data_IF_274624363714
#
_entry.id   IF_274624363714
#
_cell.length_a   1.000
_cell.length_b   1.000
_cell.length_c   1.000
_cell.angle_alpha   90.00
_cell.angle_beta   90.00
_cell.angle_gamma   90.00
#
_symmetry.space_group_name_H-M   'P 1'
#
loop_
_entity.id
_entity.type
_entity.pdbx_description
1 polymer ?
#
# COMPACT_ATOMS: atom_id res chain seq x y z
N UNK A 1 4.47 23.83 -14.49
CA UNK A 1 4.41 22.44 -15.24
C UNK A 1 5.32 21.20 -14.83
N UNK A 2 5.40 20.56 -14.90
CA UNK A 2 6.78 19.54 -15.10
C UNK A 2 7.77 19.27 -16.26
N UNK A 3 8.81 19.22 -16.02
CA UNK A 3 9.59 19.19 -17.62
C UNK A 3 9.61 17.80 -18.26
N UNK A 4 10.10 17.75 -19.80
CA UNK A 4 10.48 15.93 -19.72
C UNK A 4 11.26 15.69 -18.97
N UNK A 5 10.76 14.22 -18.95
CA UNK A 5 11.64 13.15 -17.91
C UNK A 5 11.93 12.29 -18.67
N UNK A 6 13.23 11.94 -18.55
CA UNK A 6 13.88 10.79 -19.05
C UNK A 6 13.57 9.91 -17.64
N UNK A 7 12.85 8.42 -18.11
CA UNK A 7 12.57 7.35 -17.33
C UNK A 7 13.66 6.96 -16.27
N UNK A 8 14.79 7.07 -16.07
CA UNK A 8 15.67 7.24 -15.03
C UNK A 8 15.77 7.99 -14.11
N UNK A 9 15.21 9.67 -15.02
CA UNK A 9 15.00 10.84 -13.87
C UNK A 9 13.80 10.51 -13.04
N UNK A 10 12.66 10.11 -13.81
CA UNK A 10 11.24 9.26 -12.97
C UNK A 10 11.46 8.53 -12.06
N UNK A 11 12.06 7.27 -12.37
CA UNK A 11 12.88 6.42 -11.00
C UNK A 11 13.48 7.42 -10.18
N UNK A 12 14.21 7.89 -10.17
CA UNK A 12 15.21 8.87 -8.83
C UNK A 12 14.04 9.97 -8.50
N UNK A 13 12.96 10.72 -9.13
CA UNK A 13 12.73 11.40 -8.41
C UNK A 13 11.50 10.71 -7.68
N UNK A 14 10.92 9.37 -7.99
CA UNK A 14 9.73 8.69 -7.25
C UNK A 14 10.57 8.37 -5.87
N UNK A 15 11.84 7.60 -5.70
CA UNK A 15 12.65 7.60 -4.53
C UNK A 15 12.74 8.78 -3.45
N UNK A 16 13.42 10.05 -4.36
CA UNK A 16 13.71 11.04 -3.67
C UNK A 16 12.72 11.89 -3.01
N UNK A 17 11.31 11.91 -3.84
CA UNK A 17 10.39 12.08 -3.26
C UNK A 17 9.12 11.60 -2.17
N UNK A 18 10.01 9.92 -2.00
CA UNK A 18 9.43 9.75 -0.61
C UNK A 18 8.24 8.53 -1.11
N UNK A 19 8.03 8.82 -2.56
CA UNK A 19 6.58 7.86 -2.76
C UNK A 19 6.48 6.56 -2.79
N UNK A 20 8.19 5.79 -2.80
CA UNK A 20 8.33 4.57 -2.39
C UNK A 20 7.26 3.66 -1.14
N UNK A 21 6.87 4.88 -0.45
CA UNK A 21 6.15 3.97 0.68
C UNK A 21 4.74 3.42 0.36
N UNK A 22 3.92 4.42 -0.91
CA UNK A 22 2.52 4.30 -1.14
C UNK A 22 2.91 3.61 -2.43
N UNK A 23 3.93 3.42 -3.31
CA UNK A 23 3.71 3.28 -4.60
C UNK A 23 5.05 1.75 -4.72
N UNK A 24 4.55 0.94 -4.98
CA UNK A 24 5.62 -0.54 -5.43
C UNK A 24 6.36 0.10 -6.54
N UNK A 25 7.47 0.59 -6.68
CA UNK A 25 7.99 0.96 -8.08
C UNK A 25 9.74 0.04 -7.81
N UNK A 26 9.26 -0.92 -7.38
CA UNK A 26 10.58 -1.73 -6.81
C UNK A 26 11.64 -1.72 -8.37
N UNK A 27 11.07 -2.25 -9.23
CA UNK A 27 10.94 -2.79 -10.68
C UNK A 27 11.63 -1.78 -11.71
N UNK A 28 12.84 -2.24 -12.43
CA UNK A 28 12.97 -1.08 -13.62
C UNK A 28 12.52 -1.88 -14.47
N UNK A 29 12.18 -2.72 -14.86
CA UNK A 29 11.46 -3.70 -16.03
C UNK A 29 9.94 -2.82 -16.39
N UNK A 30 9.05 -3.13 -14.78
CA UNK A 30 7.94 -2.43 -15.05
C UNK A 30 7.77 -1.04 -15.41
N UNK A 31 8.65 0.11 -14.84
CA UNK A 31 8.67 1.43 -15.22
C UNK A 31 8.67 1.34 -16.75
N UNK A 32 9.75 1.00 -17.80
CA UNK A 32 9.92 0.84 -19.11
C UNK A 32 8.74 0.39 -19.46
N UNK A 33 7.90 -0.88 -19.24
CA UNK A 33 6.84 -1.65 -19.90
C UNK A 33 5.42 -0.17 -19.60
N UNK A 34 5.86 0.39 -18.61
CA UNK A 34 4.12 1.16 -18.17
C UNK A 34 4.55 1.88 -19.49
N UNK A 35 5.68 2.80 -19.70
CA UNK A 35 5.82 4.08 -20.34
C UNK A 35 5.82 3.44 -21.60
N UNK A 36 6.38 2.01 -22.22
CA UNK A 36 5.75 1.87 -23.46
C UNK A 36 4.05 1.72 -24.04
N UNK A 37 3.29 1.52 -22.49
CA UNK A 37 1.97 1.29 -22.35
C UNK A 37 1.70 2.72 -22.86
N UNK A 38 1.80 3.76 -21.79
CA UNK A 38 1.08 5.07 -21.95
C UNK A 38 1.54 5.57 -23.38
N UNK A 39 2.71 5.54 -24.22
CA UNK A 39 3.12 6.30 -25.12
C UNK A 39 2.05 5.42 -26.09
N UNK A 40 2.22 4.36 -26.41
CA UNK A 40 1.31 3.45 -27.36
C UNK A 40 -0.44 3.96 -27.25
N UNK A 41 -0.84 4.31 -25.90
CA UNK A 41 -2.16 4.69 -25.80
C UNK A 41 -2.40 6.34 -25.35
N UNK A 42 -0.99 6.72 -26.21
CA UNK A 42 -0.76 8.35 -26.47
C UNK A 42 -0.78 9.27 -25.43
N UNK A 43 -0.99 8.65 -23.96
CA UNK A 43 -1.21 9.32 -22.84
C UNK A 43 0.06 10.17 -22.54
N UNK A 44 1.29 9.95 -23.35
CA UNK A 44 2.52 10.92 -23.15
C UNK A 44 3.48 10.64 -24.61
N UNK A 45 3.97 11.46 -24.96
CA UNK A 45 5.07 11.30 -26.36
C UNK A 45 6.38 11.24 -26.04
N UNK A 46 7.25 11.00 -27.17
CA UNK A 46 8.80 10.77 -26.86
C UNK A 46 8.70 12.30 -27.55
N UNK A 47 9.39 13.29 -26.70
CA UNK A 47 10.30 14.58 -27.61
C UNK A 47 11.61 13.73 -27.26
N UNK A 48 11.76 14.12 -28.82
CA UNK A 48 13.91 13.62 -29.21
C UNK A 48 14.20 15.03 -28.51
N UNK A 49 15.30 15.18 -27.55
CA UNK A 49 15.70 16.64 -27.81
C UNK A 49 16.84 16.25 -29.25
N UNK A 50 17.45 17.31 -29.56
CA UNK A 50 18.35 17.20 -30.84
C UNK A 50 19.78 17.35 -29.87
N UNK A 51 20.64 16.92 -30.59
CA UNK A 51 21.95 16.25 -30.15
C UNK A 51 23.00 17.15 -29.75
N UNK A 52 23.81 17.07 -28.80
CA UNK A 52 24.45 17.30 -27.59
C UNK A 52 26.09 16.14 -27.95
N UNK A 53 26.38 17.02 -28.72
CA UNK A 53 27.98 15.77 -29.31
C UNK A 53 28.69 15.24 -28.30
N UNK A 54 28.68 13.59 -28.60
CA UNK A 54 29.55 12.99 -27.41
C UNK A 54 28.73 11.68 -26.39
N UNK A 55 27.26 12.47 -26.58
CA UNK A 55 26.27 11.24 -25.68
C UNK A 55 25.61 10.50 -26.21
N UNK A 56 25.14 9.36 -26.03
CA UNK A 56 24.18 8.40 -26.34
C UNK A 56 22.84 9.56 -26.80
N UNK A 57 21.99 9.12 -27.78
CA UNK A 57 20.62 9.76 -27.61
C UNK A 57 19.82 9.19 -26.46
N UNK A 58 19.46 10.17 -25.86
CA UNK A 58 18.04 9.88 -24.86
C UNK A 58 16.63 10.87 -25.13
N UNK A 59 15.65 9.55 -24.94
CA UNK A 59 14.42 9.88 -24.84
C UNK A 59 13.82 10.47 -24.10
N UNK A 60 13.13 11.53 -23.97
CA UNK A 60 12.37 12.29 -22.88
C UNK A 60 11.14 12.28 -23.14
N UNK A 61 10.39 11.78 -22.01
CA UNK A 61 8.94 12.06 -22.33
C UNK A 61 8.34 13.09 -22.11
N UNK A 62 6.60 13.55 -21.96
CA UNK A 62 6.28 14.61 -21.91
C UNK A 62 4.84 13.79 -21.81
N UNK A 63 3.74 14.42 -20.59
CA UNK A 63 2.56 14.21 -20.54
C UNK A 63 1.63 14.87 -21.80
N UNK A 64 0.67 14.17 -22.40
CA UNK A 64 -0.06 15.27 -23.24
C UNK A 64 -1.14 15.46 -22.53
N UNK A 65 -2.03 16.38 -23.45
CA UNK A 65 -3.13 16.71 -22.51
C UNK A 65 -4.46 15.60 -22.88
N UNK A 66 -4.47 14.66 -23.67
CA UNK A 66 -5.31 13.14 -23.28
C UNK A 66 -4.92 12.93 -21.68
N UNK A 67 -3.64 12.81 -21.82
CA UNK A 67 -2.76 11.88 -20.47
C UNK A 67 -3.35 12.35 -19.09
N UNK A 68 -3.41 14.32 -19.49
CA UNK A 68 -3.51 14.23 -18.11
C UNK A 68 -5.25 14.91 -17.78
N UNK A 69 -6.06 14.44 -18.60
CA UNK A 69 -7.25 14.49 -18.54
C UNK A 69 -7.57 13.33 -17.94
N UNK A 70 -6.63 12.25 -18.22
CA UNK A 70 -6.92 10.95 -17.46
C UNK A 70 -6.24 10.46 -16.64
N UNK A 71 -4.94 11.13 -16.44
CA UNK A 71 -5.04 11.70 -14.68
C UNK A 71 -5.68 12.15 -13.70
N UNK A 72 -6.59 13.19 -14.06
CA UNK A 72 -7.49 13.72 -13.29
C UNK A 72 -8.42 12.95 -12.77
N UNK A 73 -8.90 12.29 -13.87
CA UNK A 73 -10.22 11.69 -14.13
C UNK A 73 -9.45 10.10 -12.64
N UNK A 74 -8.83 9.05 -13.05
CA UNK A 74 -8.54 8.84 -11.83
C UNK A 74 -8.09 9.05 -10.88
N UNK A 75 -7.68 10.24 -10.55
CA UNK A 75 -7.38 10.65 -9.17
C UNK A 75 -8.64 10.68 -9.04
N UNK A 76 -9.69 11.65 -9.69
CA UNK A 76 -11.25 11.39 -9.19
C UNK A 76 -11.47 10.58 -8.33
N UNK A 77 -11.58 9.18 -9.58
CA UNK A 77 -12.18 7.51 -8.90
C UNK A 77 -11.42 7.56 -7.92
N UNK A 78 -9.76 7.24 -7.50
CA UNK A 78 -9.13 6.59 -6.10
C UNK A 78 -9.47 7.83 -5.05
N UNK A 79 -9.84 9.24 -4.82
CA UNK A 79 -10.35 9.39 -4.13
C UNK A 79 -12.15 9.23 -3.51
N UNK A 80 -12.80 9.09 -4.76
CA UNK A 80 -14.49 8.71 -4.66
C UNK A 80 -14.93 7.14 -4.34
N UNK A 81 -13.76 6.29 -4.96
CA UNK A 81 -14.55 5.33 -5.02
C UNK A 81 -13.43 4.20 -3.80
N UNK A 82 -14.54 3.64 -3.25
CA UNK A 82 -13.69 2.54 -1.74
C UNK A 82 -13.66 1.74 -2.95
N UNK A 83 -12.39 0.74 -3.43
CA UNK A 83 -12.35 -0.75 -3.52
C UNK A 83 -11.92 -1.33 -2.67
N UNK A 84 -12.31 -2.98 -3.17
CA UNK A 84 -11.98 -3.95 -2.17
C UNK A 84 -10.33 -4.20 -2.49
N UNK A 85 -9.93 -3.50 -1.31
CA UNK A 85 -7.84 -4.06 -1.65
C UNK A 85 -8.13 -5.57 -1.11
N UNK A 86 -6.85 -6.52 -0.57
CA UNK A 86 -6.71 -7.58 -0.65
C UNK A 86 -5.15 -7.61 0.37
N UNK A 87 -5.13 -7.00 1.80
CA UNK A 87 -4.37 -6.76 2.49
C UNK A 87 -4.05 -8.23 2.88
N UNK A 88 -2.49 -8.71 3.17
CA UNK A 88 -2.24 -9.88 3.46
C UNK A 88 -2.56 -9.57 5.09
N UNK A 89 -2.04 -9.08 5.59
CA UNK A 89 -2.79 -8.95 7.45
C UNK A 89 -3.62 -9.23 7.40
N UNK A 90 -5.04 -9.07 6.78
CA UNK A 90 -6.00 -9.51 7.10
C UNK A 90 -6.65 -10.50 6.63
N UNK A 91 -6.06 -10.98 5.85
CA UNK A 91 -5.89 -12.59 5.22
C UNK A 91 -5.13 -13.42 6.24
N UNK A 92 -4.14 -13.10 6.81
CA UNK A 92 -3.76 -13.83 7.75
C UNK A 92 -4.42 -14.08 9.32
N UNK A 93 -5.08 -12.71 9.54
CA UNK A 93 -6.25 -12.96 10.36
C UNK A 93 -7.23 -13.92 10.20
N UNK A 94 -7.53 -13.87 9.20
CA UNK A 94 -8.78 -15.12 9.11
C UNK A 94 -8.33 -16.19 8.97
N UNK A 95 -6.82 -16.77 8.95
CA UNK A 95 -6.40 -18.31 9.33
C UNK A 95 -5.84 -18.03 10.23
N UNK A 96 -5.98 -17.18 11.61
CA UNK A 96 -5.25 -17.44 12.75
C UNK A 96 -5.64 -19.03 13.40
N UNK A 97 -6.65 -19.84 13.51
CA UNK A 97 -6.51 -20.94 13.86
C UNK A 97 -5.36 -22.24 13.38
N UNK A 98 -4.99 -21.61 12.54
CA UNK A 98 -4.05 -22.65 11.76
C UNK A 98 -2.50 -22.63 12.54
N UNK A 99 -2.78 -21.39 13.81
CA UNK A 99 -2.03 -21.45 14.65
C UNK A 99 -2.00 -21.70 16.05
N UNK A 100 -0.96 -21.90 17.29
CA UNK A 100 -2.05 -22.06 18.78
C UNK A 100 -1.89 -21.21 18.99
N UNK A 101 -3.29 -20.49 19.79
CA UNK A 101 -3.71 -18.88 20.64
C UNK A 101 -2.31 -18.60 20.84
N UNK A 102 -1.01 -19.23 21.45
CA UNK A 102 -0.15 -18.51 22.05
C UNK A 102 1.25 -18.23 20.97
N UNK A 103 1.36 -18.76 19.79
CA UNK A 103 1.77 -18.68 18.80
C UNK A 103 1.29 -17.14 18.80
N UNK A 104 -0.16 -17.32 18.16
CA UNK A 104 -0.59 -15.85 18.08
C UNK A 104 -0.18 -15.04 18.39
N UNK A 105 -0.60 -14.99 19.80
CA UNK A 105 -0.41 -13.88 20.84
C UNK A 105 1.18 -13.47 20.75
N UNK A 106 1.91 -14.39 20.71
CA UNK A 106 3.65 -13.98 20.06
C UNK A 106 3.65 -13.01 18.67
N UNK A 107 3.07 -13.19 17.97
CA UNK A 107 3.36 -12.77 16.58
C UNK A 107 2.54 -11.43 16.39
N UNK A 108 1.56 -11.51 16.70
CA UNK A 108 0.54 -10.02 17.01
C UNK A 108 1.46 -8.94 18.17
N UNK A 109 2.32 -9.52 19.45
CA UNK A 109 3.30 -8.58 19.92
C UNK A 109 4.67 -8.23 19.32
N UNK A 110 5.03 -8.94 18.24
CA UNK A 110 5.96 -8.86 17.17
C UNK A 110 5.48 -7.93 16.68
N UNK A 111 4.52 -7.86 16.25
CA UNK A 111 3.61 -6.60 15.16
C UNK A 111 3.75 -5.56 15.68
N UNK A 112 2.73 -5.34 17.29
CA UNK A 112 2.58 -3.94 17.53
C UNK A 112 4.13 -3.74 17.79
N UNK A 113 5.08 -4.02 18.14
CA UNK A 113 6.37 -3.49 18.26
C UNK A 113 6.91 -2.96 17.20
N UNK A 114 6.72 -3.70 15.82
CA UNK A 114 7.07 -2.84 14.68
C UNK A 114 6.19 -1.42 14.58
N UNK A 115 5.35 -1.93 14.37
CA UNK A 115 3.89 -0.74 14.13
C UNK A 115 4.47 0.60 14.86
N UNK A 116 4.74 0.42 16.48
CA UNK A 116 5.12 1.04 17.57
C UNK A 116 6.38 1.80 16.98
N UNK A 117 7.18 0.97 16.56
CA UNK A 117 8.23 1.77 16.27
C UNK A 117 8.25 2.52 14.63
N UNK A 118 7.31 1.91 14.16
CA UNK A 118 6.97 3.10 12.78
C UNK A 118 5.89 4.18 12.79
N UNK A 119 5.04 4.19 13.87
CA UNK A 119 4.49 5.46 14.27
C UNK A 119 5.34 6.49 15.00
N UNK A 120 6.73 6.15 15.91
CA UNK A 120 7.65 6.60 15.93
C UNK A 120 8.79 7.83 14.97
N UNK A 121 9.12 6.76 14.11
CA UNK A 121 9.70 7.41 12.72
C UNK A 121 8.32 8.39 12.21
N UNK A 122 7.42 8.14 12.05
CA UNK A 122 5.78 9.14 11.72
C UNK A 122 6.03 10.82 12.35
N UNK A 123 6.27 10.39 13.58
CA UNK A 123 5.85 11.33 14.64
C UNK A 123 7.06 12.13 14.50
N UNK A 124 8.28 11.44 14.45
CA UNK A 124 8.91 12.65 13.86
C UNK A 124 9.64 13.20 12.61
N UNK A 125 9.22 12.73 11.74
CA UNK A 125 9.38 13.26 10.30
C UNK A 125 7.80 14.43 10.82
N UNK A 126 6.97 14.14 10.96
CA UNK A 126 5.84 15.18 11.00
C UNK A 126 6.38 16.31 11.78
N UNK A 127 7.18 15.87 13.43
CA UNK A 127 7.61 16.89 14.31
C UNK A 127 8.59 17.96 13.37
N UNK A 128 9.81 17.26 12.72
CA UNK A 128 10.86 18.20 11.95
C UNK A 128 9.60 18.77 10.93
N UNK A 129 8.83 18.60 9.88
CA UNK A 129 8.03 18.92 8.64
C UNK A 129 7.54 19.90 9.46
N UNK A 130 7.18 20.71 10.31
CA UNK A 130 6.47 22.04 10.93
C UNK A 130 6.43 23.33 9.89
N UNK A 131 7.18 23.26 8.85
CA UNK A 131 7.43 24.49 8.22
C UNK A 131 6.72 23.75 6.95
N UNK A 132 6.70 22.56 6.39
CA UNK A 132 5.63 22.45 5.25
C UNK A 132 4.66 22.55 5.40
N UNK A 133 4.16 22.69 4.17
CA UNK A 133 2.46 22.77 4.57
C UNK A 133 1.48 21.69 4.22
N UNK A 134 0.73 21.69 5.14
CA UNK A 134 0.06 20.41 5.75
C UNK A 134 -0.31 19.54 4.10
N UNK A 135 -0.73 20.38 2.91
CA UNK A 135 -0.98 19.45 1.91
C UNK A 135 -0.16 18.25 1.74
N UNK A 136 1.24 18.79 1.65
CA UNK A 136 2.39 17.84 1.54
C UNK A 136 2.53 16.63 2.51
N UNK A 137 1.44 16.70 4.05
CA UNK A 137 1.47 16.21 4.97
C UNK A 137 0.39 14.79 4.88
N UNK A 138 -0.50 15.30 4.23
CA UNK A 138 -1.65 14.63 4.60
C UNK A 138 -1.80 13.16 4.44
N UNK A 139 -0.75 12.57 3.53
CA UNK A 139 -0.41 10.88 3.10
C UNK A 139 0.62 10.58 4.51
N UNK A 140 1.47 11.09 5.19
CA UNK A 140 1.79 10.87 6.37
C UNK A 140 0.96 10.80 7.25
N UNK A 141 -0.32 11.61 7.46
CA UNK A 141 -0.83 11.93 8.57
C UNK A 141 -2.43 10.55 8.73
N UNK A 142 -2.47 10.28 7.13
CA UNK A 142 -3.00 9.17 6.89
C UNK A 142 -2.18 7.54 7.08
N UNK A 143 -1.31 7.63 6.91
CA UNK A 143 -0.52 6.20 7.13
C UNK A 143 -0.15 6.57 9.03
N UNK A 144 -0.44 7.24 9.27
CA UNK A 144 -0.01 7.44 10.85
C UNK A 144 -1.46 6.92 11.67
N UNK A 145 -2.53 7.69 11.02
CA UNK A 145 -3.78 7.20 11.53
C UNK A 145 -3.91 5.31 11.45
N UNK A 146 -3.82 4.70 10.38
CA UNK A 146 -4.20 4.20 10.00
C UNK A 146 -3.23 2.95 10.83
N UNK A 147 -1.79 3.08 11.25
CA UNK A 147 -0.88 2.23 11.61
C UNK A 147 -1.46 2.66 13.75
N UNK A 148 -1.93 3.60 13.87
CA UNK A 148 -2.28 3.34 15.55
C UNK A 148 -3.85 3.15 15.30
N UNK A 149 -4.64 3.00 14.39
CA UNK A 149 -5.83 2.04 14.94
C UNK A 149 -5.10 0.37 15.15
N UNK A 150 -4.45 0.05 13.86
CA UNK A 150 -4.04 -1.22 13.80
C UNK A 150 -3.55 -1.26 14.99
N UNK A 151 -2.78 -0.79 15.80
CA UNK A 151 -1.90 -0.93 17.14
C UNK A 151 -2.67 -1.17 18.17
N UNK A 152 -4.02 -0.68 18.19
CA UNK A 152 -4.64 -0.17 19.02
C UNK A 152 -5.16 -1.57 18.96
N UNK A 153 -6.11 -2.10 18.01
CA UNK A 153 -6.97 -3.38 17.80
C UNK A 153 -5.97 -4.46 17.93
N UNK A 154 -4.61 -4.72 17.72
CA UNK A 154 -3.46 -5.89 17.67
C UNK A 154 -3.62 -5.88 19.15
N UNK A 155 -3.67 -4.80 20.15
CA UNK A 155 -3.03 -4.95 21.51
C UNK A 155 -4.29 -5.32 22.00
N UNK A 156 -5.75 -4.91 21.83
CA UNK A 156 -6.45 -5.79 22.20
C UNK A 156 -6.72 -6.89 22.05
N UNK A 157 -6.44 -7.37 21.04
CA UNK A 157 -6.20 -9.09 20.63
C UNK A 157 -5.70 -9.86 21.42
N UNK A 158 -4.27 -8.78 21.73
CA UNK A 158 -2.99 -9.98 21.84
C UNK A 158 -3.38 -9.50 23.73
N UNK A 159 -4.06 -8.86 24.13
CA UNK A 159 -4.67 -8.87 25.30
C UNK A 159 -5.98 -9.98 25.71
N UNK A 160 -6.67 -10.18 24.80
CA UNK A 160 -8.07 -10.94 25.05
C UNK A 160 -7.30 -12.47 24.75
N UNK A 161 -6.23 -12.73 24.13
CA UNK A 161 -5.49 -14.16 23.99
C UNK A 161 -4.96 -14.45 25.54
N UNK A 162 -4.20 -13.55 25.40
CA UNK A 162 -3.53 -13.41 26.68
C UNK A 162 -4.10 -13.97 28.37
N UNK A 163 -5.70 -13.37 28.34
CA UNK A 163 -6.47 -13.27 29.22
C UNK A 163 -7.15 -14.44 29.28
N UNK A 164 -6.59 -15.63 27.65
CA UNK A 164 -7.77 -16.47 27.45
C UNK A 164 -9.25 -16.30 27.20
N UNK A 165 -9.90 -14.96 26.77
CA UNK A 165 -10.95 -14.48 26.78
C UNK A 165 -11.06 -15.01 25.01
N UNK A 166 -9.73 -14.49 24.14
CA UNK A 166 -10.01 -15.51 22.63
C UNK A 166 -9.02 -16.91 22.86
N UNK A 167 -9.87 -18.07 22.82
CA UNK A 167 -9.02 -19.68 22.85
C UNK A 167 -9.19 -19.98 21.73
N UNK A 168 -8.75 -21.41 21.65
CA UNK A 168 -9.60 -22.45 20.69
C UNK A 168 -8.69 -23.57 20.87
N UNK A 169 -8.76 -24.80 20.72
CA UNK A 169 -8.39 -26.01 20.50
C UNK A 169 -9.01 -26.90 18.91
N UNK A 170 -8.07 -27.47 18.46
CA UNK A 170 -8.29 -28.39 17.20
C UNK A 170 -9.95 -29.18 17.27
N UNK A 171 -10.22 -29.77 19.14
CA UNK A 171 -11.28 -30.59 18.47
C UNK A 171 -13.07 -29.01 19.04
N UNK A 172 -12.41 -27.95 19.54
CA UNK A 172 -13.33 -26.96 19.61
C UNK A 172 -13.90 -26.55 17.87
N UNK A 173 -12.40 -26.16 17.23
CA UNK A 173 -12.80 -25.73 16.11
C UNK A 173 -13.87 -27.09 15.06
N UNK A 174 -13.30 -28.33 15.08
CA UNK A 174 -14.16 -29.10 14.47
C UNK A 174 -15.24 -28.73 15.05
N UNK A 175 -15.47 -29.11 16.32
CA UNK A 175 -16.90 -28.83 16.62
C UNK A 175 -18.01 -27.71 16.11
N UNK A 176 -16.99 -26.13 16.34
CA UNK A 176 -17.49 -25.59 15.85
C UNK A 176 -17.70 -25.86 13.86
N UNK A 177 -16.70 -25.98 13.45
CA UNK A 177 -17.03 -26.15 11.86
C UNK A 177 -18.30 -27.60 11.37
N UNK A 178 -18.52 -28.36 12.26
CA UNK A 178 -19.45 -29.41 12.10
C UNK A 178 -21.03 -28.93 12.48
N UNK A 179 -21.14 -27.67 13.19
CA UNK A 179 -21.95 -26.98 13.80
C UNK A 179 -22.46 -25.76 12.63
N UNK A 180 -21.67 -25.33 12.08
CA UNK A 180 -21.63 -24.43 11.09
C UNK A 180 -21.16 -25.10 9.80
N UNK A 181 -20.85 -25.89 9.41
CA UNK A 181 -21.20 -26.86 8.33
C UNK A 181 -22.60 -26.17 7.62
N UNK A 182 -22.40 -25.33 6.35
CA UNK A 182 -23.55 -25.31 5.82
C UNK A 182 -23.73 -26.47 5.19
N UNK A 183 -25.05 -27.12 5.08
CA UNK A 183 -25.99 -28.52 4.38
C UNK A 183 -25.52 -28.02 2.75
N UNK A 184 -24.53 -28.74 1.79
CA UNK A 184 -24.39 -28.35 0.45
C UNK A 184 -25.37 -28.66 0.11
N UNK A 185 -27.12 -28.75 0.59
CA UNK A 185 -28.03 -29.15 -0.30
C UNK A 185 -28.75 -28.42 0.16
N UNK A 186 -28.79 -26.92 0.49
CA UNK A 186 -29.38 -25.85 0.69
C UNK A 186 -29.57 -24.76 -0.36
N UNK A 187 -30.12 -25.23 -1.46
CA UNK A 187 -30.38 -24.87 -2.38
C UNK A 187 -30.97 -22.71 -1.81
N UNK A 188 -30.49 -22.02 -2.76
CA UNK A 188 -31.18 -20.38 -2.22
C UNK A 188 -31.99 -20.85 -3.38
N UNK A 189 -33.42 -20.50 -2.38
CA UNK A 189 -34.91 -19.93 -3.14
C UNK A 189 -34.68 -18.18 -3.37
#
# INVERSE_FOLDING_TARGET
>A
MEEPLHPYRMQRLIKERGKGEVINVAQRASLYQTIQRLEREGLIAAQKTVRDDKRPERTVYEITEKGRDIALEWMREMLSTVTREYPEFPAAISFLPLLAPSDVASQLERRAKAIESELRRIDEVLQEAQAVPRLFLLETEYLRALHATELSWVNGVVEDLSAERITWTDEWLRQIAAKFSIDPNLDPD
#
